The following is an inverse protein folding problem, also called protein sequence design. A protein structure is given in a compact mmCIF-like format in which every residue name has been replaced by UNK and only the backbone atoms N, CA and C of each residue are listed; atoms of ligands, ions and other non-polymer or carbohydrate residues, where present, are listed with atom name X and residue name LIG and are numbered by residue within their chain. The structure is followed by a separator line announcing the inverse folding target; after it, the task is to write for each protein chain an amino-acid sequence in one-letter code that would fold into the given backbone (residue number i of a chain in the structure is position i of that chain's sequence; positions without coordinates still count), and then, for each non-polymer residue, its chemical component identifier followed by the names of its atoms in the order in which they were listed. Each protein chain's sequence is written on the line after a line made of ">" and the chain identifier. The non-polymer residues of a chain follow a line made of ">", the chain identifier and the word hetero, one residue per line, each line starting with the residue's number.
data_IF_777822390644
#
_entry.id   IF_777822390644
#
_cell.length_a   1.000
_cell.length_b   1.000
_cell.length_c   1.000
_cell.angle_alpha   90.00
_cell.angle_beta   90.00
_cell.angle_gamma   90.00
#
_symmetry.space_group_name_H-M   'P 1'
#
loop_
_entity.id
_entity.type
_entity.pdbx_description
1 polymer ?
#
# COMPACT_ATOMS: atom_id res chain seq x y z
N UNK A 1 -22.45 -15.61 8.06
CA UNK A 1 -22.71 -16.60 7.28
C UNK A 1 -22.16 -16.95 6.04
N UNK A 2 -21.64 -17.95 5.70
CA UNK A 2 -20.57 -18.06 4.32
C UNK A 2 -21.58 -18.96 3.49
N UNK A 3 -21.75 -18.23 2.44
CA UNK A 3 -23.10 -18.80 1.31
C UNK A 3 -22.34 -18.63 -0.36
N UNK A 4 -22.09 -19.77 -0.37
CA UNK A 4 -21.37 -20.18 -1.97
C UNK A 4 -23.22 -20.02 -2.64
N UNK A 5 -23.11 -19.53 -4.13
CA UNK A 5 -23.64 -19.30 -5.10
C UNK A 5 -22.88 -19.53 -6.22
N UNK A 6 -23.35 -20.98 -6.91
CA UNK A 6 -23.26 -21.42 -8.15
C UNK A 6 -24.57 -21.38 -9.37
N UNK A 7 -25.84 -21.08 -8.90
CA UNK A 7 -26.45 -20.52 -9.93
C UNK A 7 -26.32 -19.99 -10.91
N UNK A 8 -26.19 -19.84 -12.13
CA UNK A 8 -25.63 -19.05 -13.19
C UNK A 8 -26.73 -17.44 -12.97
N UNK A 9 -28.15 -17.65 -12.87
CA UNK A 9 -29.02 -16.51 -13.13
C UNK A 9 -28.63 -15.97 -11.44
N UNK A 10 -28.90 -16.81 -10.62
CA UNK A 10 -28.34 -16.03 -9.38
C UNK A 10 -27.04 -14.88 -9.48
N UNK A 11 -25.92 -15.65 -9.91
CA UNK A 11 -24.54 -14.85 -10.20
C UNK A 11 -24.72 -14.06 -10.60
N UNK A 12 -25.26 -14.19 -12.24
CA UNK A 12 -25.77 -13.25 -12.91
C UNK A 12 -26.39 -11.91 -12.32
N UNK A 13 -27.15 -11.83 -11.94
CA UNK A 13 -28.29 -10.81 -10.78
C UNK A 13 -26.68 -10.00 -9.82
N UNK A 14 -26.21 -10.66 -8.62
CA UNK A 14 -25.29 -10.19 -8.34
C UNK A 14 -24.32 -9.03 -9.32
N UNK A 15 -24.05 -9.96 -10.08
CA UNK A 15 -22.38 -9.19 -11.11
C UNK A 15 -23.45 -7.41 -11.18
N UNK A 16 -24.57 -7.81 -11.93
CA UNK A 16 -25.04 -6.45 -12.13
C UNK A 16 -25.40 -5.93 -10.74
N UNK A 17 -25.94 -6.11 -9.97
CA UNK A 17 -26.13 -5.30 -9.14
C UNK A 17 -25.21 -4.19 -8.22
N UNK A 18 -23.90 -5.17 -8.31
CA UNK A 18 -22.73 -4.69 -7.49
C UNK A 18 -21.82 -4.08 -8.62
N UNK A 19 -21.72 -4.29 -9.63
CA UNK A 19 -20.27 -3.72 -10.38
C UNK A 19 -20.75 -2.42 -10.71
N UNK A 20 -22.08 -2.44 -10.58
CA UNK A 20 -22.51 -0.61 -11.34
C UNK A 20 -22.39 0.06 -9.80
N UNK A 21 -21.94 -0.55 -8.56
CA UNK A 21 -21.94 0.27 -7.43
C UNK A 21 -20.53 0.42 -6.92
N UNK A 22 -19.60 -0.76 -6.98
CA UNK A 22 -18.38 -1.21 -6.23
C UNK A 22 -17.28 -1.34 -7.00
N UNK A 23 -15.75 -0.80 -6.92
CA UNK A 23 -15.23 -1.02 -8.24
C UNK A 23 -14.88 -2.94 -8.22
N UNK A 24 -14.58 -3.29 -8.75
CA UNK A 24 -13.94 -4.36 -8.88
C UNK A 24 -12.57 -4.28 -9.28
N UNK A 25 -11.79 -5.27 -8.18
CA UNK A 25 -10.90 -6.06 -8.58
C UNK A 25 -10.57 -7.15 -9.24
N UNK A 26 -9.01 -7.51 -9.26
CA UNK A 26 -8.81 -9.28 -10.13
C UNK A 26 -7.72 -9.17 -9.66
N UNK A 27 -7.26 -10.38 -9.39
CA UNK A 27 -6.54 -11.14 -8.06
C UNK A 27 -5.26 -11.68 -9.71
N UNK A 28 -4.19 -11.03 -9.35
CA UNK A 28 -3.03 -11.38 -10.49
C UNK A 28 -1.89 -11.72 -9.57
N UNK A 29 -1.16 -12.93 -9.61
CA UNK A 29 -0.23 -13.15 -9.19
C UNK A 29 -0.25 -12.93 -7.29
N UNK A 30 -1.31 -12.78 -6.81
CA UNK A 30 -1.37 -12.59 -5.37
C UNK A 30 -1.65 -11.06 -5.25
N UNK A 31 -1.94 -10.01 -6.10
CA UNK A 31 -2.30 -8.52 -5.98
C UNK A 31 -4.06 -8.58 -6.63
N UNK A 32 -4.30 -7.31 -5.58
CA UNK A 32 -5.86 -7.48 -6.27
C UNK A 32 -5.93 -6.01 -7.32
N UNK A 33 -5.73 -6.18 -8.51
CA UNK A 33 -5.50 -4.86 -9.52
C UNK A 33 -7.09 -4.36 -9.98
N UNK A 34 -6.77 -3.13 -9.98
CA UNK A 34 -8.85 -2.51 -10.22
C UNK A 34 -8.36 -2.65 -11.83
N UNK A 35 -9.82 -3.63 -12.05
CA UNK A 35 -10.30 -3.89 -13.48
C UNK A 35 -11.52 -2.94 -13.75
N UNK A 36 -11.54 -2.08 -14.74
CA UNK A 36 -12.67 -1.58 -15.43
C UNK A 36 -13.40 -3.28 -16.32
N UNK A 37 -14.98 -2.83 -15.95
CA UNK A 37 -15.71 -4.05 -16.49
C UNK A 37 -16.00 -3.47 -17.88
N UNK A 38 -16.05 -3.62 -18.82
CA UNK A 38 -16.24 -3.38 -19.97
C UNK A 38 -17.54 -3.61 -20.84
N UNK A 39 -17.93 -4.86 -20.58
CA UNK A 39 -18.98 -5.30 -20.61
C UNK A 39 -20.28 -6.38 -19.91
N UNK A 40 -21.13 -6.50 -19.24
CA UNK A 40 -22.06 -7.54 -18.54
C UNK A 40 -23.12 -8.16 -19.33
N UNK A 41 -22.31 -9.80 -19.79
CA UNK A 41 -23.56 -10.34 -20.17
C UNK A 41 -24.29 -11.48 -19.67
N UNK A 42 -25.21 -12.00 -19.76
CA UNK A 42 -25.90 -13.10 -19.25
C UNK A 42 -24.98 -14.54 -19.00
N UNK A 43 -23.97 -14.62 -19.50
CA UNK A 43 -23.01 -15.57 -19.17
C UNK A 43 -21.44 -15.40 -19.15
N UNK A 44 -21.58 -14.39 -19.83
CA UNK A 44 -19.94 -13.42 -19.44
C UNK A 44 -19.68 -12.12 -18.92
N UNK A 45 -18.39 -12.11 -18.51
CA UNK A 45 -18.09 -10.29 -18.28
C UNK A 45 -16.59 -10.49 -18.76
N UNK A 46 -16.60 -8.65 -19.50
CA UNK A 46 -15.58 -8.57 -20.08
C UNK A 46 -14.99 -7.58 -19.51
N UNK A 47 -13.80 -7.84 -19.02
CA UNK A 47 -12.96 -7.18 -18.65
C UNK A 47 -11.42 -7.06 -19.43
N UNK A 48 -11.00 -5.39 -18.63
CA UNK A 48 -9.81 -5.20 -19.25
C UNK A 48 -8.68 -5.69 -18.24
N UNK A 49 -8.14 -7.10 -18.68
CA UNK A 49 -6.58 -7.40 -17.96
C UNK A 49 -5.50 -6.89 -18.20
N UNK A 50 -4.56 -7.05 -16.98
CA UNK A 50 -3.21 -6.36 -17.02
C UNK A 50 -2.71 -7.59 -18.15
N UNK A 51 -1.57 -7.10 -18.64
CA UNK A 51 -1.06 -7.68 -19.83
C UNK A 51 -0.01 -8.74 -18.55
N UNK A 52 0.00 -9.18 -18.26
CA UNK A 52 1.30 -10.03 -17.49
C UNK A 52 0.02 -10.79 -16.48
N UNK A 53 -0.14 -12.03 -16.85
CA UNK A 53 -0.74 -13.44 -16.05
C UNK A 53 -0.27 -14.38 -16.42
N UNK A 54 0.47 -15.08 -15.49
CA UNK A 54 0.73 -16.23 -15.45
C UNK A 54 0.12 -17.68 -15.77
N UNK A 55 -0.83 -17.25 -15.31
CA UNK A 55 -1.83 -18.47 -14.53
C UNK A 55 -2.96 -18.37 -15.73
N UNK A 56 -4.11 -18.49 -16.69
CA UNK A 56 -4.57 -18.43 -17.52
C UNK A 56 -5.77 -19.17 -17.74
N UNK A 57 -6.61 -19.90 -16.56
CA UNK A 57 -7.83 -20.58 -16.70
C UNK A 57 -8.97 -20.15 -15.58
N UNK A 58 -8.24 -19.98 -14.62
CA UNK A 58 -9.37 -19.48 -13.26
C UNK A 58 -9.24 -17.82 -12.88
N UNK A 59 -9.85 -16.93 -12.69
CA UNK A 59 -9.86 -15.43 -12.40
C UNK A 59 -10.59 -15.01 -11.18
N UNK A 60 -10.01 -14.55 -10.34
CA UNK A 60 -11.05 -14.29 -9.17
C UNK A 60 -11.11 -12.96 -9.25
N UNK A 61 -12.56 -12.33 -8.68
CA UNK A 61 -12.51 -10.96 -8.51
C UNK A 61 -13.34 -10.62 -7.47
N UNK A 62 -12.29 -9.39 -6.54
CA UNK A 62 -12.73 -9.30 -5.44
C UNK A 62 -13.79 -7.64 -5.67
N UNK A 63 -15.00 -8.22 -4.73
CA UNK A 63 -16.03 -6.96 -4.79
C UNK A 63 -16.28 -6.45 -2.95
N UNK A 64 -16.71 -5.36 -2.64
CA UNK A 64 -16.80 -5.33 -1.06
C UNK A 64 -18.22 -4.89 -1.50
N UNK A 65 -19.11 -5.14 -0.01
CA UNK A 65 -20.05 -4.13 -0.04
C UNK A 65 -19.88 -3.86 1.73
N UNK A 66 -20.50 -2.38 2.12
CA UNK A 66 -20.43 -2.50 3.62
C UNK A 66 -20.59 -4.02 4.76
N UNK A 67 -21.25 -4.39 4.48
CA UNK A 67 -21.40 -5.98 5.40
C UNK A 67 -21.06 -7.03 4.95
N UNK A 68 -20.88 -7.56 3.58
CA UNK A 68 -20.64 -8.53 2.90
C UNK A 68 -18.81 -8.65 2.11
N UNK A 69 -18.33 -9.28 1.89
CA UNK A 69 -17.34 -9.59 0.80
C UNK A 69 -17.68 -10.60 0.03
N UNK A 70 -17.87 -10.31 -0.99
CA UNK A 70 -17.74 -11.24 -2.50
C UNK A 70 -17.18 -11.46 -3.44
N UNK A 71 -16.35 -12.83 -3.22
CA UNK A 71 -14.96 -13.64 -3.66
C UNK A 71 -16.08 -14.30 -5.29
N UNK A 72 -15.75 -13.30 -6.27
CA UNK A 72 -16.30 -13.89 -7.44
C UNK A 72 -15.31 -14.67 -8.29
N UNK A 73 -15.51 -15.88 -8.47
CA UNK A 73 -14.55 -16.89 -9.64
C UNK A 73 -15.25 -17.05 -11.13
N UNK A 74 -14.54 -16.52 -11.20
CA UNK A 74 -14.63 -17.09 -13.16
C UNK A 74 -13.39 -17.98 -14.29
N UNK A 75 -14.11 -18.35 -14.88
CA UNK A 75 -13.28 -18.65 -15.76
C UNK A 75 -12.54 -17.91 -16.96
N UNK A 76 -11.50 -18.11 -17.28
CA UNK A 76 -10.94 -17.03 -18.30
C UNK A 76 -11.32 -17.90 -19.95
N UNK A 77 -12.35 -17.33 -20.53
CA UNK A 77 -12.66 -18.12 -22.18
C UNK A 77 -11.73 -17.57 -23.38
N UNK A 78 -11.75 -16.82 -23.59
CA UNK A 78 -10.66 -15.89 -24.40
C UNK A 78 -10.25 -14.52 -24.00
N UNK A 79 -8.85 -14.31 -24.61
CA UNK A 79 -8.43 -12.52 -24.97
C UNK A 79 -8.87 -12.19 -25.95
N UNK A 80 -9.82 -11.01 -26.45
CA UNK A 80 -9.64 -10.49 -27.63
C UNK A 80 -8.70 -9.44 -28.45
N UNK A 81 -9.05 -8.89 -29.43
CA UNK A 81 -7.24 -8.33 -29.84
C UNK A 81 -6.74 -7.20 -28.96
N UNK A 82 -7.77 -6.53 -28.54
CA UNK A 82 -7.21 -5.33 -27.42
C UNK A 82 -6.79 -5.61 -25.65
N UNK A 83 -6.65 -6.90 -25.92
CA UNK A 83 -6.38 -7.58 -24.73
C UNK A 83 -7.63 -7.81 -23.40
N UNK A 84 -8.43 -7.68 -23.80
CA UNK A 84 -9.67 -7.77 -22.86
C UNK A 84 -10.32 -8.94 -22.45
N UNK A 85 -10.01 -9.66 -21.34
CA UNK A 85 -10.76 -10.56 -20.99
C UNK A 85 -12.06 -11.40 -20.99
N UNK A 86 -12.44 -12.18 -21.49
CA UNK A 86 -14.03 -12.46 -21.31
C UNK A 86 -13.74 -13.79 -20.72
N UNK A 87 -14.75 -13.45 -19.34
CA UNK A 87 -14.61 -14.01 -17.94
C UNK A 87 -15.90 -14.96 -18.04
N UNK A 88 -16.02 -16.29 -18.02
CA UNK A 88 -17.39 -16.70 -17.68
C UNK A 88 -17.04 -17.12 -16.00
N UNK A 89 -18.33 -16.51 -15.13
CA UNK A 89 -18.48 -16.69 -13.59
C UNK A 89 -18.57 -18.26 -13.41
N UNK A 90 -17.90 -18.56 -12.48
CA UNK A 90 -18.13 -19.99 -11.93
C UNK A 90 -19.00 -20.13 -10.62
N UNK A 91 -18.63 -19.23 -9.83
CA UNK A 91 -19.17 -18.95 -8.78
C UNK A 91 -19.10 -17.82 -7.36
N UNK A 92 -19.69 -17.57 -6.69
CA UNK A 92 -19.71 -16.19 -5.47
C UNK A 92 -19.65 -16.81 -4.52
N UNK A 93 -18.51 -16.50 -3.59
CA UNK A 93 -18.88 -16.91 -2.45
C UNK A 93 -19.30 -15.60 -1.41
N UNK A 94 -20.08 -15.57 -0.72
CA UNK A 94 -20.29 -14.05 -0.01
C UNK A 94 -20.02 -14.67 1.37
N UNK A 95 -19.40 -13.47 1.72
CA UNK A 95 -18.93 -13.53 3.70
C UNK A 95 -19.60 -12.61 4.31
N UNK A 96 -20.15 -12.44 5.27
CA UNK A 96 -20.46 -11.92 6.21
C UNK A 96 -19.17 -10.80 6.96
N UNK A 97 -19.00 -10.12 6.66
CA UNK A 97 -18.10 -8.72 7.89
C UNK A 97 -18.76 -8.49 8.93
N UNK A 98 -18.36 -9.63 9.88
CA UNK A 98 -18.59 -9.19 11.35
C UNK A 98 -18.12 -7.74 12.14
N UNK A 99 -19.63 -6.94 11.94
CA UNK A 99 -18.72 -5.96 12.46
C UNK A 99 -18.79 -6.20 14.19
N UNK A 100 -17.63 -5.59 14.55
CA UNK A 100 -17.22 -5.32 16.40
C UNK A 100 -18.43 -4.33 16.39
N UNK A 101 -19.24 -4.28 17.29
CA UNK A 101 -19.92 -3.76 17.74
C UNK A 101 -19.48 -3.37 19.23
N UNK A 102 -18.21 -2.72 19.68
CA UNK A 102 -17.60 -3.01 21.00
C UNK A 102 -17.10 -1.64 20.70
N UNK A 103 -17.96 -0.44 21.32
CA UNK A 103 -17.83 0.85 20.89
C UNK A 103 -16.57 1.37 22.36
N UNK A 104 -16.01 0.58 23.45
CA UNK A 104 -15.08 0.90 24.22
C UNK A 104 -13.72 0.11 24.32
N UNK A 105 -13.49 -0.64 23.46
CA UNK A 105 -12.28 -1.40 23.07
C UNK A 105 -11.42 -0.79 22.27
N UNK A 106 -11.27 0.11 21.90
CA UNK A 106 -10.30 1.01 20.27
C UNK A 106 -10.22 2.24 21.02
N UNK A 107 -8.83 2.77 20.37
CA UNK A 107 -8.43 4.17 20.36
C UNK A 107 -8.17 4.12 18.88
N UNK A 108 -8.04 5.66 18.50
CA UNK A 108 -7.46 6.08 17.06
C UNK A 108 -6.85 6.88 18.05
N UNK A 109 -5.10 7.26 17.34
CA UNK A 109 -4.29 8.42 17.66
C UNK A 109 -3.23 8.67 16.54
N UNK A 110 -2.95 9.66 16.70
CA UNK A 110 -1.70 10.17 15.89
C UNK A 110 -1.99 9.92 14.43
N UNK A 111 -3.42 10.78 14.28
CA UNK A 111 -4.14 10.92 12.69
C UNK A 111 -2.88 11.87 11.82
N UNK A 112 -3.13 11.39 10.99
CA UNK A 112 -2.23 12.20 9.86
C UNK A 112 -3.01 12.32 8.02
N UNK A 113 -2.90 13.30 7.74
CA UNK A 113 -3.40 12.95 5.96
C UNK A 113 -1.96 12.72 5.20
N UNK A 114 -2.43 11.55 4.34
CA UNK A 114 -1.34 11.38 3.55
C UNK A 114 -0.44 12.52 2.71
N UNK A 115 -1.54 13.42 2.29
CA UNK A 115 -1.02 15.34 2.08
C UNK A 115 -0.62 15.64 2.60
N UNK A 116 -0.49 15.97 4.16
CA UNK A 116 0.40 16.62 4.66
C UNK A 116 1.58 15.88 4.77
N UNK A 117 1.77 14.51 5.55
CA UNK A 117 3.45 14.17 5.28
C UNK A 117 3.65 14.26 4.03
N UNK A 118 2.95 14.47 2.80
CA UNK A 118 4.13 15.28 1.56
C UNK A 118 4.65 16.07 1.85
N UNK A 119 3.37 17.09 2.04
CA UNK A 119 3.91 18.42 2.18
C UNK A 119 4.94 18.65 3.63
N UNK A 120 4.67 17.91 4.63
CA UNK A 120 6.10 17.82 5.49
C UNK A 120 7.33 17.83 4.98
N UNK A 121 7.57 16.83 3.82
CA UNK A 121 8.95 16.32 3.11
C UNK A 121 9.62 18.14 2.78
N UNK A 122 8.88 19.09 2.35
CA UNK A 122 9.76 20.43 1.84
C UNK A 122 10.09 21.47 3.01
N UNK A 123 9.87 20.84 4.51
CA UNK A 123 10.53 21.37 5.75
C UNK A 123 12.22 21.48 5.73
N UNK A 124 12.46 22.78 6.02
CA UNK A 124 14.13 22.94 6.04
C UNK A 124 14.72 21.51 6.79
N UNK A 125 13.99 21.27 7.80
CA UNK A 125 14.64 20.02 8.55
C UNK A 125 14.99 19.20 7.93
N UNK A 126 14.40 18.67 6.58
CA UNK A 126 14.75 17.11 5.85
C UNK A 126 16.33 17.21 5.45
N UNK A 127 16.39 18.67 5.12
CA UNK A 127 17.19 19.19 4.24
C UNK A 127 18.98 19.15 5.33
N UNK A 128 18.38 19.09 6.25
CA UNK A 128 19.30 19.29 7.35
C UNK A 128 19.60 17.83 7.99
N UNK A 129 18.61 17.01 7.90
CA UNK A 129 18.87 15.97 8.11
C UNK A 129 19.81 14.92 6.80
N UNK A 130 19.58 15.01 5.63
CA UNK A 130 20.09 14.50 4.79
C UNK A 130 21.79 15.45 4.07
N UNK A 131 21.62 16.74 4.73
CA UNK A 131 23.11 17.19 4.80
C UNK A 131 24.12 16.29 5.61
N UNK A 132 23.13 15.82 7.11
CA UNK A 132 23.98 15.10 8.36
C UNK A 132 24.16 14.14 7.99
N UNK A 133 23.56 13.23 7.02
CA UNK A 133 23.51 11.55 6.62
C UNK A 133 24.97 11.21 6.81
N UNK A 134 25.02 9.87 7.79
CA UNK A 134 26.45 9.44 8.04
C UNK A 134 27.26 9.48 6.40
N UNK A 135 28.44 10.19 6.37
CA UNK A 135 29.11 10.32 5.01
C UNK A 135 30.31 8.97 5.32
N UNK A 136 29.52 7.87 4.25
CA UNK A 136 29.89 6.16 4.12
C UNK A 136 30.75 6.57 3.06
N UNK A 137 31.64 7.71 2.70
CA UNK A 137 32.13 7.50 1.79
C UNK A 137 33.74 6.35 1.38
N UNK A 138 33.72 5.73 2.75
CA UNK A 138 35.02 5.10 2.80
C UNK A 138 34.31 3.43 2.50
N UNK A 139 33.21 3.25 2.54
CA UNK A 139 32.46 2.28 1.63
C UNK A 139 32.04 2.09 0.46
N UNK A 140 31.59 3.48 -0.29
CA UNK A 140 30.74 4.02 -1.05
C UNK A 140 31.62 4.77 -2.35
N UNK A 141 31.63 4.82 -3.28
CA UNK A 141 31.87 5.79 -4.34
C UNK A 141 31.06 6.89 -4.15
N UNK A 142 29.72 6.44 -4.29
CA UNK A 142 28.55 7.57 -4.39
C UNK A 142 28.29 7.32 -2.93
N UNK A 143 27.00 8.38 -2.55
CA UNK A 143 26.12 8.07 -1.56
C UNK A 143 24.96 9.14 -1.71
N UNK A 144 23.80 8.90 -1.69
CA UNK A 144 22.43 9.96 -1.50
C UNK A 144 21.62 9.43 -0.74
N UNK A 145 21.19 10.44 0.09
CA UNK A 145 19.60 10.54 0.22
C UNK A 145 18.52 11.32 -0.34
N UNK A 146 17.62 10.77 -0.64
CA UNK A 146 17.23 11.27 -1.73
C UNK A 146 15.73 11.18 -0.96
N UNK A 147 15.01 12.21 -0.04
CA UNK A 147 13.42 12.20 0.19
C UNK A 147 12.93 13.73 -0.44
N UNK A 148 11.21 13.67 -1.18
CA UNK A 148 10.60 14.21 -1.62
C UNK A 148 9.33 13.91 -2.07
N UNK A 149 8.03 14.68 -2.07
CA UNK A 149 7.24 14.44 -2.74
C UNK A 149 6.93 13.81 -4.14
N UNK A 150 7.72 14.09 -4.88
CA UNK A 150 7.67 14.02 -6.21
C UNK A 150 8.55 12.40 -6.18
N UNK A 151 7.77 11.50 -6.56
CA UNK A 151 8.05 9.96 -6.84
C UNK A 151 9.48 10.41 -8.16
N UNK A 152 10.03 9.82 -8.02
CA UNK A 152 11.34 9.62 -9.59
C UNK A 152 10.94 8.42 -9.89
N UNK A 153 11.56 7.83 -10.77
CA UNK A 153 11.43 6.62 -11.73
C UNK A 153 12.41 5.74 -10.73
N UNK A 154 12.77 5.40 -9.94
CA UNK A 154 13.27 4.43 -9.08
C UNK A 154 12.33 4.74 -7.72
N UNK A 155 12.00 5.35 -7.10
CA UNK A 155 11.13 5.67 -5.98
C UNK A 155 10.05 4.75 -6.62
N UNK A 156 8.98 4.58 -7.82
CA UNK A 156 8.09 4.14 -8.08
C UNK A 156 8.05 2.33 -8.43
N UNK A 157 10.01 2.46 -8.95
CA UNK A 157 10.02 1.17 -8.86
C UNK A 157 9.82 0.18 -7.82
N UNK A 158 10.72 0.54 -6.94
CA UNK A 158 10.90 -0.01 -5.38
C UNK A 158 9.39 0.51 -4.50
N UNK A 159 8.66 1.51 -5.28
CA UNK A 159 7.21 1.09 -4.71
C UNK A 159 6.42 -0.12 -5.23
N UNK A 160 6.31 0.07 -6.73
CA UNK A 160 5.78 -1.25 -6.81
C UNK A 160 6.31 -2.48 -6.71
N UNK A 161 7.80 -2.70 -6.42
CA UNK A 161 7.95 -4.18 -6.16
C UNK A 161 8.22 -4.36 -4.97
N UNK A 162 7.83 -3.32 -3.46
CA UNK A 162 8.04 -3.20 -2.00
C UNK A 162 9.37 -4.11 -2.09
N UNK A 163 10.91 -3.63 -3.01
CA UNK A 163 11.80 -4.48 -2.12
C UNK A 163 12.86 -3.41 -2.62
N UNK A 164 13.83 -3.96 -2.45
CA UNK A 164 15.11 -3.28 -2.07
C UNK A 164 16.07 -3.50 -3.49
N UNK A 165 16.92 -2.74 -3.91
CA UNK A 165 17.57 -2.76 -4.93
C UNK A 165 19.30 -3.43 -4.32
N UNK A 166 19.46 -4.33 -4.73
CA UNK A 166 20.76 -5.00 -4.43
C UNK A 166 21.71 -5.60 -5.44
N UNK A 167 22.36 -5.02 -6.11
CA UNK A 167 23.17 -5.35 -7.52
C UNK A 167 24.83 -5.85 -7.00
N UNK A 168 25.43 -6.63 -6.86
CA UNK A 168 26.74 -6.89 -6.26
C UNK A 168 27.80 -6.67 -7.09
N UNK A 169 27.20 -6.92 -8.63
CA UNK A 169 28.06 -6.76 -9.68
C UNK A 169 27.10 -6.61 -11.03
N UNK A 170 27.17 -5.50 -11.82
CA UNK A 170 26.12 -5.37 -12.89
C UNK A 170 26.93 -6.50 -14.10
N UNK A 171 28.11 -6.89 -14.21
CA UNK A 171 28.94 -7.57 -14.85
C UNK A 171 28.17 -9.22 -14.48
N UNK A 172 27.90 -9.29 -13.49
CA UNK A 172 27.39 -10.74 -13.11
C UNK A 172 25.93 -10.89 -12.55
N UNK A 173 24.83 -10.74 -13.83
CA UNK A 173 23.62 -10.54 -13.04
C UNK A 173 22.82 -11.75 -11.87
N UNK A 174 23.60 -12.50 -12.49
CA UNK A 174 23.03 -13.98 -11.48
C UNK A 174 23.59 -14.05 -10.42
N UNK A 175 24.17 -12.78 -10.02
CA UNK A 175 24.62 -12.83 -8.29
C UNK A 175 23.33 -12.04 -7.80
N UNK A 176 22.44 -11.84 -8.11
CA UNK A 176 20.85 -10.86 -7.86
C UNK A 176 20.19 -11.83 -7.16
N UNK A 177 19.59 -12.10 -6.02
CA UNK A 177 18.70 -12.82 -5.17
C UNK A 177 17.60 -12.11 -5.48
N UNK A 178 16.70 -13.14 -5.54
CA UNK A 178 14.88 -13.39 -5.54
C UNK A 178 14.19 -11.75 -4.34
N UNK A 179 14.99 -11.61 -3.38
CA UNK A 179 14.15 -10.89 -2.46
C UNK A 179 14.88 -9.33 -2.58
N UNK A 180 15.53 -9.47 -4.17
CA UNK A 180 15.74 -8.24 -3.93
C UNK A 180 15.08 -7.68 -6.29
N UNK A 181 14.92 -6.23 -6.20
CA UNK A 181 14.41 -6.04 -7.46
C UNK A 181 15.37 -6.56 -8.65
N UNK A 182 14.70 -7.78 -9.49
CA UNK A 182 15.33 -7.79 -10.60
C UNK A 182 16.09 -7.21 -11.16
N UNK A 183 17.33 -7.30 -12.06
CA UNK A 183 18.25 -6.45 -12.72
C UNK A 183 17.48 -5.83 -14.05
N UNK A 184 16.84 -6.67 -14.45
CA UNK A 184 16.42 -6.70 -15.60
C UNK A 184 15.10 -5.42 -15.92
N UNK A 185 14.59 -5.20 -14.60
CA UNK A 185 13.17 -4.22 -14.27
C UNK A 185 14.45 -2.87 -13.93
N UNK A 186 15.35 -3.39 -13.12
CA UNK A 186 16.16 -2.00 -12.72
C UNK A 186 16.77 -1.50 -13.68
N UNK A 187 17.62 -1.89 -14.55
CA UNK A 187 18.58 -1.56 -15.28
C UNK A 187 18.00 -0.60 -16.66
N UNK A 188 17.07 -0.46 -16.86
CA UNK A 188 16.70 1.26 -18.07
C UNK A 188 16.81 2.20 -16.86
N UNK A 189 16.75 2.40 -15.21
CA UNK A 189 16.97 3.09 -14.22
C UNK A 189 18.57 3.67 -14.12
N UNK A 190 19.06 2.04 -14.04
CA UNK A 190 20.33 2.52 -13.71
C UNK A 190 21.29 2.79 -14.87
N UNK A 191 20.60 2.32 -16.11
CA UNK A 191 21.42 3.40 -17.26
C UNK A 191 21.16 4.91 -17.64
N UNK A 192 20.16 5.39 -16.96
CA UNK A 192 19.80 6.69 -16.80
C UNK A 192 20.77 7.87 -16.40
N UNK A 193 21.25 6.95 -15.35
CA UNK A 193 22.24 7.75 -14.53
C UNK A 193 23.40 7.95 -15.09
N UNK A 194 23.87 9.06 -15.39
CA UNK A 194 25.21 9.52 -16.25
C UNK A 194 26.28 9.15 -16.19
N UNK A 195 26.56 8.61 -14.98
CA UNK A 195 27.79 7.63 -13.73
C UNK A 195 27.83 6.53 -14.07
N UNK A 196 26.18 5.85 -14.76
CA UNK A 196 26.39 4.19 -14.41
C UNK A 196 27.62 3.70 -15.16
N UNK A 197 28.48 4.06 -15.85
CA UNK A 197 29.90 3.53 -16.29
C UNK A 197 30.72 2.97 -15.38
N UNK A 198 31.03 4.12 -14.22
CA UNK A 198 31.64 4.11 -13.69
C UNK A 198 31.20 3.17 -12.45
N UNK A 199 30.22 2.98 -12.10
CA UNK A 199 30.24 1.80 -10.95
C UNK A 199 29.77 0.23 -11.68
N UNK A 200 30.44 -0.34 -10.76
CA UNK A 200 30.01 -1.59 -10.84
C UNK A 200 28.90 -2.35 -9.91
N UNK A 201 28.18 -1.68 -9.00
CA UNK A 201 27.73 -2.52 -8.03
C UNK A 201 26.96 -1.11 -7.24
N UNK A 202 25.50 -1.79 -6.33
CA UNK A 202 24.39 -0.41 -6.39
C UNK A 202 23.85 -1.36 -5.19
N UNK A 203 23.62 -0.34 -4.16
CA UNK A 203 22.49 -0.77 -3.21
C UNK A 203 21.77 0.46 -2.91
N UNK A 204 20.02 -0.13 -2.90
CA UNK A 204 19.16 1.55 -2.79
C UNK A 204 17.68 0.67 -2.47
N UNK A 205 18.14 1.31 -0.87
CA UNK A 205 16.56 0.96 0.29
C UNK A 205 15.71 2.04 0.20
N UNK A 206 14.44 1.86 0.47
CA UNK A 206 13.63 2.99 0.61
C UNK A 206 13.48 4.21 1.46
N UNK A 207 12.99 4.48 1.75
CA UNK A 207 12.80 5.26 3.07
C UNK A 207 11.35 5.67 3.27
N UNK A 208 10.73 5.19 4.25
CA UNK A 208 9.18 5.22 4.36
C UNK A 208 8.56 5.41 5.66
N UNK A 209 7.66 6.33 5.43
CA UNK A 209 6.72 6.79 6.53
C UNK A 209 5.68 5.47 7.46
N UNK A 210 6.20 5.10 8.52
CA UNK A 210 5.50 3.48 9.41
C UNK A 210 5.09 2.60 8.67
N UNK A 211 6.32 2.61 7.68
CA UNK A 211 6.67 1.05 6.68
C UNK A 211 5.40 1.32 5.31
N UNK A 212 4.61 2.17 5.63
CA UNK A 212 3.49 1.85 4.51
C UNK A 212 3.81 2.81 3.35
N UNK A 213 3.84 4.34 3.44
CA UNK A 213 4.38 5.54 2.50
C UNK A 213 5.82 5.59 2.16
N UNK A 214 6.05 5.43 1.04
CA UNK A 214 6.97 5.95 0.51
C UNK A 214 7.67 7.19 0.61
N UNK A 215 8.42 7.70 1.14
CA UNK A 215 8.71 9.08 1.30
C UNK A 215 10.17 9.65 0.70
N UNK A 216 10.95 8.69 0.17
CA UNK A 216 12.44 8.60 -0.71
C UNK A 216 12.93 7.23 -0.46
N UNK A 217 13.94 7.34 -0.76
CA UNK A 217 15.15 6.26 -0.73
C UNK A 217 16.72 6.51 -0.03
N UNK A 218 17.30 5.96 0.31
CA UNK A 218 19.23 6.16 0.35
C UNK A 218 19.53 5.19 -0.59
N UNK A 219 20.49 5.98 -1.42
CA UNK A 219 21.17 4.97 -2.63
C UNK A 219 22.77 5.31 -2.78
N UNK A 220 23.43 4.38 -2.66
CA UNK A 220 25.36 4.01 -3.20
C UNK A 220 25.28 3.07 -3.98
N UNK A 221 26.37 3.57 -4.60
CA UNK A 221 26.93 3.24 -5.54
C UNK A 221 28.39 2.62 -5.45
N UNK A 222 29.39 1.81 -6.20
CA UNK A 222 30.77 1.60 -5.63
C UNK A 222 31.39 0.80 -6.75
N UNK A 223 32.56 1.71 -7.13
CA UNK A 223 33.62 1.11 -8.43
C UNK A 223 33.80 -0.76 -8.04
N UNK A 224 33.77 -1.13 -7.36
CA UNK A 224 34.10 -2.62 -6.85
C UNK A 224 32.76 -3.71 -6.66
N UNK A 225 33.28 -5.02 -6.46
CA UNK A 225 31.82 -5.18 -6.18
C UNK A 225 31.56 -5.61 -4.44
N UNK A 226 30.33 -5.63 -4.70
CA UNK A 226 29.36 -5.53 -3.08
C UNK A 226 29.33 -6.50 -2.74
N UNK A 227 29.11 -7.05 -1.44
CA UNK A 227 28.90 -8.10 -0.58
C UNK A 227 27.49 -8.30 0.15
N UNK A 228 26.92 -8.68 0.83
CA UNK A 228 25.75 -9.12 1.16
C UNK A 228 26.04 -7.97 3.21
N UNK A 229 27.37 -8.31 3.69
CA UNK A 229 27.92 -7.42 4.39
C UNK A 229 27.80 -5.91 4.08
N UNK A 230 28.23 -5.27 3.42
CA UNK A 230 28.19 -4.14 2.75
C UNK A 230 26.32 -4.01 2.85
N UNK A 231 25.63 -4.53 2.20
CA UNK A 231 24.16 -4.82 2.17
C UNK A 231 23.49 -4.33 3.64
N UNK A 232 23.85 -5.40 4.78
CA UNK A 232 23.55 -5.15 5.69
C UNK A 232 24.37 -3.95 6.33
N UNK A 233 25.10 -3.71 6.21
CA UNK A 233 25.82 -2.42 6.97
C UNK A 233 25.35 -1.05 6.64
N UNK A 234 25.03 -1.02 5.00
CA UNK A 234 24.19 -0.12 4.21
C UNK A 234 22.58 0.07 4.98
N UNK A 235 21.87 -0.77 5.09
CA UNK A 235 20.36 -1.46 5.74
C UNK A 235 20.38 -0.56 7.58
N UNK A 236 21.38 -0.81 7.90
CA UNK A 236 21.89 -0.08 9.59
C UNK A 236 21.85 1.35 9.42
N UNK A 237 22.80 1.72 8.18
CA UNK A 237 22.61 3.17 7.60
C UNK A 237 21.25 4.07 7.51
N UNK A 238 20.75 3.35 6.63
CA UNK A 238 19.32 3.68 6.57
C UNK A 238 18.39 3.34 7.61
N UNK A 239 18.69 2.96 8.49
CA UNK A 239 17.64 2.44 9.89
C UNK A 239 17.80 3.88 10.71
N UNK A 240 19.06 4.30 10.81
CA UNK A 240 19.48 5.67 11.37
C UNK A 240 18.61 6.55 10.44
N UNK A 241 18.82 6.84 9.48
CA UNK A 241 18.18 8.03 8.33
C UNK A 241 16.85 7.76 9.11
N UNK A 242 16.10 6.75 8.90
CA UNK A 242 14.70 6.67 8.56
C UNK A 242 14.33 7.06 10.16
N UNK A 243 14.98 6.91 11.20
CA UNK A 243 14.79 7.19 12.76
C UNK A 243 15.18 8.57 13.09
N UNK A 244 15.83 9.37 12.04
CA UNK A 244 16.01 10.62 12.71
C UNK A 244 15.09 11.43 11.72
N UNK A 245 14.61 10.87 10.89
CA UNK A 245 13.18 11.63 9.84
C UNK A 245 12.22 11.64 10.78
N UNK A 246 11.93 10.50 11.62
CA UNK A 246 10.93 10.43 12.36
C UNK A 246 10.41 10.93 13.66
N UNK A 247 12.07 11.09 14.14
CA UNK A 247 12.35 12.12 15.46
C UNK A 247 12.08 13.62 14.91
N UNK A 248 12.04 13.33 13.85
CA UNK A 248 12.61 15.66 13.43
C UNK A 248 11.58 16.28 13.86
N UNK A 249 9.86 15.52 14.02
CA UNK A 249 8.90 16.63 14.26
C UNK A 249 8.26 17.31 13.19
N UNK A 250 8.82 16.75 12.46
CA UNK A 250 8.14 17.42 10.72
C UNK A 250 7.17 17.21 10.56
N UNK A 251 6.55 16.24 11.07
CA UNK A 251 4.55 15.47 11.08
C UNK A 251 4.14 15.96 11.90
N UNK A 252 2.90 16.68 11.64
CA UNK A 252 2.63 17.13 12.47
C UNK A 252 0.64 16.18 12.40
N UNK A 253 0.71 15.11 13.04
CA UNK A 253 0.01 14.18 13.90
C UNK A 253 -0.67 14.79 14.58
N UNK A 254 -1.84 14.92 14.26
CA UNK A 254 -3.19 15.20 15.40
C UNK A 254 -2.24 14.18 16.66
N UNK A 255 -2.67 14.41 17.77
CA UNK A 255 -2.33 13.90 19.38
C UNK A 255 -3.78 13.26 19.55
N UNK A 256 -5.06 13.87 19.17
CA UNK A 256 -6.05 13.43 19.72
C UNK A 256 -6.34 11.82 20.30
N UNK A 257 -7.02 11.79 21.18
CA UNK A 257 -6.84 10.18 21.37
C UNK A 257 -8.75 10.27 20.96
N UNK A 258 -9.04 8.99 20.04
CA UNK A 258 -10.63 9.43 19.10
C UNK A 258 -11.26 7.88 19.93
N UNK A 259 -12.17 8.05 20.48
CA UNK A 259 -13.22 7.10 20.88
C UNK A 259 -13.87 6.64 19.35
N UNK A 260 -13.49 5.10 19.49
CA UNK A 260 -14.24 4.21 18.36
C UNK A 260 -15.27 3.87 18.39
N UNK A 261 -16.25 4.44 17.72
CA UNK A 261 -17.69 4.23 17.53
C UNK A 261 -17.89 2.83 17.13
N UNK A 262 -17.33 2.54 16.08
CA UNK A 262 -17.51 1.29 14.98
C UNK A 262 -16.39 0.84 14.71
N UNK A 263 -16.05 -0.41 15.01
CA UNK A 263 -14.87 -1.18 13.83
C UNK A 263 -15.15 -2.30 13.38
N UNK A 264 -14.98 -2.29 11.65
CA UNK A 264 -15.50 -3.78 11.03
C UNK A 264 -14.01 -4.37 10.18
N UNK A 265 -13.67 -5.19 10.04
CA UNK A 265 -12.73 -5.65 9.58
C UNK A 265 -12.37 -4.75 8.15
N UNK A 266 -13.02 -3.80 7.17
CA UNK A 266 -12.68 -3.24 6.29
C UNK A 266 -13.37 -1.47 6.76
N UNK A 267 -13.92 -1.11 8.07
CA UNK A 267 -13.48 0.08 8.28
C UNK A 267 -13.37 0.78 9.52
N UNK A 268 -13.79 1.49 9.99
CA UNK A 268 -13.69 2.32 11.32
C UNK A 268 -14.40 3.58 11.38
N UNK A 269 -14.49 3.86 12.44
CA UNK A 269 -15.92 5.02 12.70
C UNK A 269 -15.02 5.73 14.24
N UNK A 270 -14.77 6.73 14.12
CA UNK A 270 -14.21 7.10 15.30
C UNK A 270 -14.84 8.93 15.33
N UNK A 271 -14.73 9.38 16.80
CA UNK A 271 -15.37 10.76 17.39
C UNK A 271 -13.66 11.27 17.54
N UNK A 272 -13.90 12.58 16.86
CA UNK A 272 -12.20 13.72 17.08
C UNK A 272 -12.97 14.92 17.25
N UNK A 273 -12.63 15.56 18.04
CA UNK A 273 -12.56 16.89 18.83
C UNK A 273 -12.68 17.84 17.35
N UNK A 274 -13.21 19.08 17.42
CA UNK A 274 -13.13 19.84 16.49
C UNK A 274 -11.86 20.57 17.24
N UNK A 275 -10.75 20.26 16.09
CA UNK A 275 -9.53 21.20 16.36
C UNK A 275 -9.11 22.29 15.40
N UNK A 276 -8.33 22.87 15.63
CA UNK A 276 -7.48 23.62 14.17
C UNK A 276 -6.89 22.48 13.30
N UNK A 277 -6.57 21.74 13.72
CA UNK A 277 -5.53 20.35 12.22
C UNK A 277 -6.95 19.66 11.95
N UNK A 278 -8.10 19.48 12.59
CA UNK A 278 -9.29 18.98 11.93
C UNK A 278 -9.50 18.60 10.28
N UNK A 279 -10.01 20.32 10.09
CA UNK A 279 -10.59 21.11 9.18
C UNK A 279 -9.32 20.76 7.88
N UNK A 280 -7.76 20.69 8.06
CA UNK A 280 -6.81 20.14 7.44
C UNK A 280 -6.82 18.64 7.05
N UNK A 281 -7.00 17.55 8.57
CA UNK A 281 -6.97 16.34 8.01
C UNK A 281 -7.57 15.62 7.16
N UNK A 282 -9.23 16.36 8.02
CA UNK A 282 -9.98 15.35 7.29
C UNK A 282 -10.80 16.44 6.19
N UNK A 283 -10.91 15.43 5.05
CA UNK A 283 -11.67 15.68 3.80
C UNK A 283 -12.23 14.46 3.52
N UNK A 284 -13.11 14.44 2.26
CA UNK A 284 -14.19 13.73 1.89
C UNK A 284 -12.59 12.97 0.62
N UNK A 285 -12.92 11.72 1.10
CA UNK A 285 -11.74 10.35 0.16
C UNK A 285 -10.16 11.25 0.82
N UNK A 286 -10.18 11.63 1.54
CA UNK A 286 -8.60 11.81 2.35
C UNK A 286 -7.77 10.46 2.52
N UNK A 287 -6.95 10.44 2.15
CA UNK A 287 -6.14 9.29 2.96
C UNK A 287 -5.79 9.50 4.16
N UNK A 288 -5.86 8.81 5.44
CA UNK A 288 -5.57 9.30 6.28
C UNK A 288 -3.92 7.95 6.92
N UNK A 289 -3.56 7.75 7.83
CA UNK A 289 -2.25 7.34 8.34
C UNK A 289 -2.83 7.49 9.60
N UNK A 290 -3.32 6.32 10.76
CA UNK A 290 -3.51 6.76 12.01
C UNK A 290 -3.24 5.19 12.73
N UNK A 291 -3.40 5.47 13.96
CA UNK A 291 -2.62 4.28 15.26
C UNK A 291 -4.13 3.75 15.33
N UNK A 292 -4.61 2.85 15.89
CA UNK A 292 -5.87 1.91 16.26
C UNK A 292 -4.61 1.36 17.81
N UNK A 293 -4.98 1.56 18.78
CA UNK A 293 -4.63 0.87 20.08
C UNK A 293 -6.43 0.15 20.74
N UNK A 294 -5.65 -1.21 21.06
CA UNK A 294 -6.32 -2.01 21.84
C UNK A 294 -6.51 -2.12 22.94
N UNK A 295 -7.97 -2.27 24.05
CA UNK A 295 -7.79 -2.56 25.41
C UNK A 295 -6.60 -3.05 26.24
N UNK A 296 -6.03 -4.19 25.63
CA UNK A 296 -4.91 -4.54 25.87
C UNK A 296 -3.46 -3.49 25.65
N UNK A 297 -3.49 -2.32 25.18
CA UNK A 297 -2.39 -1.75 25.00
C UNK A 297 -1.77 -1.91 23.63
N UNK A 298 -2.18 -3.08 22.68
CA UNK A 298 -1.41 -3.20 21.92
C UNK A 298 -1.71 -2.27 20.63
N UNK A 299 -0.82 -1.64 19.83
CA UNK A 299 -1.31 -0.70 19.22
C UNK A 299 -0.48 -1.00 17.39
N UNK A 300 -0.78 -1.14 16.64
CA UNK A 300 -0.83 -1.29 15.16
C UNK A 300 -1.37 0.02 14.17
N UNK A 301 -0.50 0.57 12.97
CA UNK A 301 -0.89 0.97 12.32
C UNK A 301 -1.19 0.60 11.27
N UNK A 302 -2.44 1.69 10.70
CA UNK A 302 -3.51 1.68 9.83
C UNK A 302 -3.13 2.90 8.43
N UNK A 303 -4.24 2.32 7.39
CA UNK A 303 -4.22 3.24 6.58
C UNK A 303 -5.48 4.08 5.89
N UNK A 304 -6.44 4.12 6.15
CA UNK A 304 -7.77 4.58 5.62
C UNK A 304 -8.21 5.49 4.55
N UNK A 305 -8.88 5.34 3.79
CA UNK A 305 -9.56 6.37 3.16
C UNK A 305 -10.93 6.88 3.57
N UNK A 306 -10.84 8.20 4.02
CA UNK A 306 -12.18 8.83 4.48
C UNK A 306 -13.60 8.77 3.69
N UNK A 307 -14.96 8.28 4.16
CA UNK A 307 -15.64 7.21 3.60
C UNK A 307 -17.12 8.48 4.28
N UNK A 308 -16.53 8.74 5.21
CA UNK A 308 -18.05 9.95 6.03
C UNK A 308 -17.52 10.96 6.83
N UNK A 309 -17.72 11.80 7.02
CA UNK A 309 -17.46 13.16 8.47
C UNK A 309 -18.85 13.34 8.58
N UNK A 310 -19.54 12.89 9.54
CA UNK A 310 -20.63 13.56 10.08
C UNK A 310 -20.51 14.73 11.39
N UNK A 311 -21.02 15.94 11.42
CA UNK A 311 -21.42 16.75 12.58
C UNK A 311 -21.85 16.05 13.55
N UNK A 312 -21.25 15.86 14.78
CA UNK A 312 -22.29 15.61 16.27
C UNK A 312 -22.36 17.33 16.93
N UNK A 313 -22.86 16.88 17.84
CA UNK A 313 -22.64 18.07 19.13
C UNK A 313 -21.66 18.85 19.23
N UNK A 314 -20.85 18.06 19.69
CA UNK A 314 -19.46 18.49 19.81
C UNK A 314 -17.86 18.23 19.49
N UNK A 315 -18.21 17.07 18.29
CA UNK A 315 -17.68 16.29 17.65
C UNK A 315 -17.96 16.10 16.37
N UNK A 316 -16.47 15.19 15.56
CA UNK A 316 -17.15 15.09 14.14
C UNK A 316 -16.86 13.30 14.45
N UNK A 317 -17.70 12.61 13.60
CA UNK A 317 -17.55 11.14 13.68
C UNK A 317 -17.35 11.03 12.17
N UNK A 318 -16.28 10.37 12.22
CA UNK A 318 -15.30 10.11 10.96
C UNK A 318 -15.38 8.91 11.48
N UNK A 319 -15.83 8.56 9.16
CA UNK A 319 -16.09 7.08 9.07
C UNK A 319 -14.74 7.24 8.32
N UNK A 320 -13.99 5.91 7.93
CA UNK A 320 -12.65 5.66 7.36
C UNK A 320 -12.92 3.85 6.43
N UNK A 321 -12.45 3.74 5.50
CA UNK A 321 -12.63 2.69 4.87
C UNK A 321 -11.47 2.10 4.99
N UNK A 322 -10.84 1.07 5.36
CA UNK A 322 -9.13 0.44 5.23
C UNK A 322 -8.50 -0.15 4.03
N UNK A 323 -7.33 0.57 3.73
CA UNK A 323 -6.80 0.57 2.57
C UNK A 323 -6.07 -0.75 2.88
N UNK A 324 -6.87 -1.79 2.58
CA UNK A 324 -6.21 -3.79 2.61
C UNK A 324 -5.55 -3.61 0.80
N UNK A 325 -4.18 -4.01 1.15
CA UNK A 325 -3.08 -4.23 -0.13
C UNK A 325 -2.97 -5.80 -0.40
N UNK A 326 -3.23 -6.78 0.40
CA UNK A 326 -3.30 -8.28 0.03
C UNK A 326 -4.15 -8.78 1.17
N UNK A 327 -4.38 -9.92 1.23
CA UNK A 327 -5.17 -11.31 2.24
C UNK A 327 -4.66 -11.23 3.31
N UNK A 328 -3.36 -11.14 3.33
CA UNK A 328 -2.35 -11.52 4.45
C UNK A 328 -3.02 -10.30 5.33
N UNK A 329 -2.65 -9.05 4.66
CA UNK A 329 -3.08 -7.91 5.74
C UNK A 329 -4.66 -7.75 6.08
N UNK A 330 -5.38 -7.99 4.90
CA UNK A 330 -7.07 -8.54 5.29
C UNK A 330 -6.97 -9.36 7.18
N UNK A 331 -6.64 -10.58 6.89
CA UNK A 331 -6.35 -10.94 7.59
C UNK A 331 -5.83 -10.75 9.32
N UNK A 332 -4.83 -9.78 9.05
CA UNK A 332 -3.89 -9.37 10.11
C UNK A 332 -4.68 -8.87 10.81
N UNK A 333 -5.31 -7.32 10.17
CA UNK A 333 -6.67 -6.35 10.73
C UNK A 333 -7.61 -7.33 11.52
N UNK A 334 -7.95 -8.11 11.11
CA UNK A 334 -9.31 -8.74 10.89
C UNK A 334 -8.94 -9.20 12.55
N UNK A 335 -7.60 -10.31 13.08
CA UNK A 335 -7.09 -10.71 14.00
C UNK A 335 -6.70 -10.13 15.03
N UNK A 336 -6.31 -8.49 14.73
CA UNK A 336 -5.99 -7.55 15.56
C UNK A 336 -7.51 -7.13 16.33
N UNK A 337 -8.10 -6.91 15.09
CA UNK A 337 -9.81 -6.11 15.98
C UNK A 337 -10.45 -7.32 16.56
N UNK A 338 -10.11 -8.87 16.74
CA UNK A 338 -10.52 -9.85 17.43
C UNK A 338 -10.19 -9.92 18.84
N UNK A 339 -8.81 -8.93 18.98
CA UNK A 339 -8.37 -9.66 20.43
C UNK A 339 -8.00 -8.02 20.86
#
# INVERSE_FOLDING_TARGET
>A
MEKEITDPRSIQKLIDSLYKLTPVFMEVDGEDIPVKIIENKINSVIVRSPRVNANTTERRLTMKSKENLFLATFTEVNVDEFGNSILKPSSIFIRDILAVKESNQFTVSNIISQTDIFKSLTDDRIGLIIKNAPKVNFMFDFFEVYVNERQNSRMRLLNAHNKPVFIPNYEKPELVKPDFIPLKEYLPIAKSNPNFEKYKSEICLPIKYKNFLMIGYVHAMHTTRLDLNSFNTFKLIVSSIVKEVHSSGIFEESREICTVEEVTPNSIRFLHAPTRLATRIFSMKAILIFDIVNKEGRKKFFRGTVSSIKPMNKEFLIGCDFMISSPEEGEAIADFLKK
#
